data_IF_958037004789
#
_entry.id   IF_958037004789
#
_cell.length_a   1.000
_cell.length_b   1.000
_cell.length_c   1.000
_cell.angle_alpha   90.00
_cell.angle_beta   90.00
_cell.angle_gamma   90.00
#
_symmetry.space_group_name_H-M   'P 1'
#
loop_
_entity.id
_entity.type
_entity.pdbx_description
1 polymer ?
#
# COMPACT_ATOMS: atom_id res chain seq x y z
N UNK A 1 -13.34 -15.45 -28.09
CA UNK A 1 -12.14 -15.53 -27.29
C UNK A 1 -11.43 -14.14 -26.60
N UNK A 2 -11.66 -13.18 -27.57
CA UNK A 2 -11.72 -11.76 -26.85
C UNK A 2 -11.94 -11.00 -25.61
N UNK A 3 -13.28 -11.56 -25.34
CA UNK A 3 -13.90 -11.19 -24.47
C UNK A 3 -13.45 -12.03 -23.19
N UNK A 4 -13.19 -13.26 -22.96
CA UNK A 4 -12.73 -13.73 -21.80
C UNK A 4 -11.12 -13.29 -21.11
N UNK A 5 -10.71 -12.56 -22.10
CA UNK A 5 -9.27 -12.03 -21.51
C UNK A 5 -9.73 -10.86 -20.70
N UNK A 6 -10.85 -10.06 -21.15
CA UNK A 6 -11.23 -9.24 -20.88
C UNK A 6 -11.90 -8.74 -19.55
N UNK A 7 -12.33 -10.40 -19.28
CA UNK A 7 -12.92 -10.40 -17.85
C UNK A 7 -12.21 -10.98 -16.79
N UNK A 8 -11.18 -11.61 -17.56
CA UNK A 8 -9.77 -11.98 -16.41
C UNK A 8 -8.85 -10.62 -16.11
N UNK A 9 -8.98 -9.53 -16.94
CA UNK A 9 -8.53 -9.05 -16.37
C UNK A 9 -9.85 -7.86 -15.52
N UNK A 10 -10.67 -8.03 -15.68
CA UNK A 10 -11.60 -7.06 -15.03
C UNK A 10 -11.53 -8.30 -13.19
N UNK A 11 -11.44 -9.50 -13.34
CA UNK A 11 -11.70 -9.95 -12.42
C UNK A 11 -10.12 -10.02 -11.59
N UNK A 12 -9.20 -10.04 -12.64
CA UNK A 12 -7.78 -9.60 -11.41
C UNK A 12 -7.56 -8.05 -10.87
N UNK A 13 -8.34 -7.33 -11.77
CA UNK A 13 -8.33 -5.97 -11.79
C UNK A 13 -9.66 -5.60 -10.27
N UNK A 14 -10.89 -6.13 -10.06
CA UNK A 14 -11.25 -7.17 -9.12
C UNK A 14 -10.34 -7.85 -8.00
N UNK A 15 -9.75 -8.63 -8.23
CA UNK A 15 -9.11 -9.06 -7.39
C UNK A 15 -7.59 -8.23 -6.26
N UNK A 16 -7.43 -7.64 -7.48
CA UNK A 16 -6.52 -6.46 -7.16
C UNK A 16 -7.44 -5.25 -6.30
N UNK A 17 -8.39 -4.74 -6.53
CA UNK A 17 -9.23 -3.81 -6.05
C UNK A 17 -9.58 -4.51 -4.70
N UNK A 18 -9.95 -6.01 -4.94
CA UNK A 18 -10.64 -6.48 -3.63
C UNK A 18 -9.79 -6.59 -2.89
N UNK A 19 -8.28 -7.12 -2.59
CA UNK A 19 -6.99 -7.12 -1.89
C UNK A 19 -6.79 -5.92 -1.61
N UNK A 20 -7.33 -4.75 -1.99
CA UNK A 20 -7.00 -3.54 -1.75
C UNK A 20 -8.18 -2.77 -1.38
N UNK A 21 -9.82 -3.22 -1.47
CA UNK A 21 -11.04 -3.02 -1.03
C UNK A 21 -11.55 -3.87 -0.30
N UNK A 22 -10.90 -4.50 0.63
CA UNK A 22 -11.23 -5.05 1.92
C UNK A 22 -10.91 -4.05 3.08
N UNK A 23 -10.93 -2.81 2.38
CA UNK A 23 -11.66 -1.07 3.18
C UNK A 23 -12.37 -0.61 1.64
N UNK A 24 -13.60 -0.44 1.54
CA UNK A 24 -14.33 0.36 0.74
C UNK A 24 -14.92 -0.61 0.54
N UNK A 25 -16.32 -0.60 0.48
CA UNK A 25 -18.07 -0.65 -0.09
C UNK A 25 -18.18 0.93 -0.27
N UNK A 26 -17.32 1.90 -0.75
CA UNK A 26 -17.72 2.79 -0.82
C UNK A 26 -18.43 3.31 -2.72
N UNK A 27 -19.71 3.31 -2.87
CA UNK A 27 -19.92 3.78 -4.29
C UNK A 27 -19.67 5.68 -3.56
N UNK A 28 -18.16 5.96 -4.19
CA UNK A 28 -18.17 7.32 -4.07
C UNK A 28 -16.60 6.96 -4.86
N UNK A 29 -16.58 8.24 -6.38
CA UNK A 29 -15.10 8.44 -6.55
C UNK A 29 -14.26 8.57 -5.37
N UNK A 30 -13.26 7.64 -5.46
CA UNK A 30 -12.01 8.11 -4.27
C UNK A 30 -11.29 9.02 -4.75
N UNK A 31 -12.02 10.49 -4.43
CA UNK A 31 -10.73 12.20 -4.38
C UNK A 31 -9.85 11.63 -3.75
N UNK A 32 -9.05 11.23 -3.90
CA UNK A 32 -7.80 11.60 -3.02
C UNK A 32 -7.63 12.87 -2.74
N UNK A 33 -7.28 13.29 -1.81
CA UNK A 33 -7.54 14.60 -1.26
C UNK A 33 -6.16 15.24 -1.59
N UNK A 34 -5.97 15.98 -1.98
CA UNK A 34 -4.59 16.45 -2.37
C UNK A 34 -4.78 17.99 -2.53
N UNK A 35 -4.07 19.10 -1.50
CA UNK A 35 -4.19 20.64 -1.79
C UNK A 35 -2.65 20.74 -1.58
N UNK A 36 -2.08 21.54 -2.21
CA UNK A 36 -1.26 22.43 -2.55
C UNK A 36 -0.85 24.02 -2.49
N UNK A 37 -0.07 24.98 -1.67
CA UNK A 37 0.22 25.86 -1.49
C UNK A 37 1.64 26.08 -2.22
N UNK A 38 1.90 26.86 -3.18
CA UNK A 38 3.12 27.89 -3.68
C UNK A 38 3.55 28.79 -2.80
N UNK A 39 4.05 29.62 -2.16
CA UNK A 39 3.83 30.95 -2.05
C UNK A 39 5.29 31.60 -2.80
N UNK A 40 4.32 32.75 -3.46
CA UNK A 40 5.03 33.21 -4.48
C UNK A 40 5.79 34.54 -3.60
N UNK A 41 6.37 34.42 -2.76
CA UNK A 41 7.46 35.73 -2.11
C UNK A 41 8.71 35.61 -2.58
N UNK A 42 8.97 34.47 -2.98
CA UNK A 42 10.75 34.55 -3.79
C UNK A 42 10.53 33.51 -4.19
N UNK A 43 11.05 33.79 -5.61
CA UNK A 43 11.67 32.67 -6.93
C UNK A 43 12.89 32.90 -7.04
N UNK A 44 13.09 31.56 -7.99
CA UNK A 44 14.66 31.37 -8.36
C UNK A 44 14.59 31.03 -9.76
N UNK A 45 16.22 31.22 -10.15
CA UNK A 45 16.07 31.02 -11.83
C UNK A 45 16.41 29.23 -12.49
N UNK A 46 15.74 29.23 -13.79
CA UNK A 46 15.53 27.92 -13.90
C UNK A 46 16.95 26.93 -14.12
N UNK A 47 18.13 27.63 -13.81
CA UNK A 47 19.27 26.90 -13.67
C UNK A 47 20.37 27.43 -12.89
N UNK A 48 19.43 27.88 -11.64
CA UNK A 48 19.99 28.16 -10.12
C UNK A 48 20.56 27.00 -9.96
N UNK A 49 21.70 26.80 -9.09
CA UNK A 49 22.24 26.14 -7.85
C UNK A 49 21.18 26.02 -6.25
N UNK A 50 19.85 26.73 -6.81
CA UNK A 50 19.09 26.90 -5.70
C UNK A 50 18.19 25.44 -6.23
N UNK A 51 17.74 25.27 -7.30
CA UNK A 51 16.98 24.63 -8.07
C UNK A 51 17.54 23.41 -8.36
N UNK A 52 18.93 23.28 -8.34
CA UNK A 52 19.81 21.97 -8.19
C UNK A 52 19.45 21.50 -6.31
N UNK A 53 20.01 22.11 -5.45
CA UNK A 53 20.16 21.71 -4.21
C UNK A 53 18.37 21.13 -3.96
N UNK A 54 17.02 22.04 -4.16
CA UNK A 54 15.88 21.44 -4.05
C UNK A 54 15.89 19.68 -4.63
N UNK A 55 16.07 19.82 -6.42
CA UNK A 55 15.85 18.56 -6.75
C UNK A 55 16.93 17.64 -5.95
N UNK A 56 18.04 17.81 -5.23
CA UNK A 56 18.71 16.81 -4.69
C UNK A 56 17.86 16.38 -2.85
N UNK A 57 17.57 17.49 -2.72
CA UNK A 57 16.98 17.35 -1.42
C UNK A 57 15.31 16.69 -1.46
N UNK A 58 14.76 16.89 -2.56
CA UNK A 58 13.46 16.32 -2.69
C UNK A 58 13.82 14.42 -3.43
N UNK A 59 14.75 14.68 -3.83
CA UNK A 59 15.14 13.52 -3.98
C UNK A 59 15.19 12.49 -2.87
N UNK A 60 16.23 13.52 -1.45
CA UNK A 60 16.54 12.48 -0.46
C UNK A 60 15.15 12.07 0.45
N UNK A 61 14.46 13.02 0.41
CA UNK A 61 12.91 12.67 1.52
C UNK A 61 12.82 11.52 0.40
N UNK A 62 12.49 11.64 -0.93
CA UNK A 62 11.43 10.30 -1.40
C UNK A 62 12.27 8.78 -1.04
N UNK A 63 13.75 8.98 -1.44
CA UNK A 63 14.56 7.83 -0.79
C UNK A 63 13.94 7.19 1.03
N UNK A 64 14.13 8.55 1.28
CA UNK A 64 13.90 8.25 2.93
C UNK A 64 12.50 7.95 3.54
N UNK A 65 11.26 8.68 2.47
CA UNK A 65 10.36 7.88 2.99
C UNK A 65 10.02 6.36 2.05
N UNK A 66 10.88 6.16 1.44
CA UNK A 66 11.06 4.46 1.18
C UNK A 66 11.29 3.81 2.06
N UNK A 67 12.76 4.00 3.02
CA UNK A 67 13.19 3.52 3.70
C UNK A 67 12.65 3.59 5.14
N UNK A 68 11.58 2.30 5.55
CA UNK A 68 10.51 2.12 6.61
C UNK A 68 11.55 2.39 7.92
N UNK A 69 12.78 2.08 7.97
CA UNK A 69 13.10 1.21 9.35
C UNK A 69 13.75 2.90 10.07
N UNK A 70 14.24 3.69 9.73
CA UNK A 70 14.69 4.59 10.15
C UNK A 70 13.53 6.64 10.30
N UNK A 71 12.99 6.65 9.56
CA UNK A 71 12.30 8.03 9.23
C UNK A 71 10.98 7.51 10.22
N UNK A 72 10.19 6.38 10.34
CA UNK A 72 9.29 5.98 11.23
C UNK A 72 8.01 7.09 10.31
N UNK A 73 8.07 7.64 9.75
CA UNK A 73 6.95 8.35 8.58
C UNK A 73 7.17 10.31 9.08
N UNK A 74 7.99 10.18 9.29
CA UNK A 74 8.58 11.63 9.62
C UNK A 74 10.41 12.14 8.71
N UNK A 75 11.01 12.96 8.79
CA UNK A 75 12.06 13.36 8.25
C UNK A 75 12.21 14.37 7.52
N UNK A 76 13.13 14.88 7.93
CA UNK A 76 13.23 16.19 7.70
C UNK A 76 15.59 16.22 6.60
N UNK A 77 15.84 17.20 5.80
CA UNK A 77 17.01 17.28 5.59
C UNK A 77 17.35 18.68 5.24
N UNK A 78 18.27 19.29 5.14
CA UNK A 78 19.12 20.28 4.76
C UNK A 78 19.66 20.16 3.56
N UNK A 79 19.72 20.70 2.32
CA UNK A 79 20.94 20.80 1.58
C UNK A 79 21.14 22.41 1.00
N UNK A 80 22.88 22.66 1.52
CA UNK A 80 23.64 23.72 1.16
C UNK A 80 24.82 23.45 0.61
N UNK A 81 25.23 24.01 -0.61
CA UNK A 81 26.59 24.24 -1.25
C UNK A 81 27.62 25.35 -0.12
N UNK A 82 28.50 25.75 -0.42
CA UNK A 82 29.83 26.60 -0.28
C UNK A 82 28.99 27.91 -0.03
N UNK A 83 27.68 28.62 -0.78
CA UNK A 83 26.93 29.43 -0.56
C UNK A 83 25.92 29.22 0.33
N UNK A 84 24.89 29.92 1.06
CA UNK A 84 24.17 30.04 1.97
C UNK A 84 22.89 30.70 1.52
N UNK A 85 23.04 31.21 1.09
CA UNK A 85 21.75 31.96 -0.44
C UNK A 85 21.06 30.62 -1.39
N UNK A 86 21.76 30.08 -1.81
CA UNK A 86 21.09 28.54 -1.65
C UNK A 86 20.91 27.37 -1.16
N UNK A 87 20.91 28.03 0.68
CA UNK A 87 20.09 26.61 1.17
C UNK A 87 18.64 26.53 0.64
N UNK A 88 18.46 25.12 1.22
CA UNK A 88 16.97 24.56 1.07
C UNK A 88 16.42 23.56 2.13
N UNK A 89 15.89 23.58 2.96
CA UNK A 89 15.08 22.88 3.91
C UNK A 89 14.13 22.46 3.17
N UNK A 90 13.80 21.19 4.11
CA UNK A 90 12.51 20.11 4.01
C UNK A 90 12.24 19.43 4.16
N UNK A 91 11.00 18.53 4.13
CA UNK A 91 10.74 17.41 5.52
C UNK A 91 9.26 17.07 4.97
N UNK A 92 9.16 15.50 4.91
CA UNK A 92 7.98 15.05 5.18
C UNK A 92 7.17 14.61 6.52
N UNK A 93 6.40 14.64 6.59
CA UNK A 93 5.56 13.80 7.75
C UNK A 93 4.20 13.17 7.28
N UNK A 94 3.88 11.80 7.37
CA UNK A 94 3.19 10.96 6.92
C UNK A 94 2.14 11.03 8.51
N UNK A 95 0.94 10.76 8.46
CA UNK A 95 -0.12 10.82 8.95
C UNK A 95 0.03 9.56 10.17
N UNK A 96 0.01 9.60 11.25
CA UNK A 96 1.09 8.21 12.21
C UNK A 96 -0.19 7.16 11.68
N UNK A 97 -1.44 7.36 11.68
CA UNK A 97 -2.26 5.86 11.77
C UNK A 97 -1.80 5.47 10.22
N UNK A 98 -1.51 5.95 9.00
CA UNK A 98 -1.20 5.00 7.91
C UNK A 98 0.19 4.06 7.90
N UNK A 99 0.00 2.99 7.24
CA UNK A 99 0.82 2.37 6.97
C UNK A 99 2.06 2.43 6.37
N UNK A 100 3.50 1.84 7.09
CA UNK A 100 4.48 2.56 6.62
C UNK A 100 4.69 2.29 4.68
N UNK A 101 4.29 1.34 4.21
CA UNK A 101 4.34 1.45 2.70
C UNK A 101 3.52 2.07 2.04
N UNK A 102 2.44 2.82 2.87
CA UNK A 102 1.67 3.67 2.20
C UNK A 102 1.90 5.36 2.19
N UNK A 103 3.19 5.17 3.24
CA UNK A 103 3.56 6.75 3.38
C UNK A 103 4.80 7.54 2.27
N UNK A 104 5.51 5.62 1.61
CA UNK A 104 6.41 6.11 0.64
C UNK A 104 6.13 6.54 -0.55
N UNK A 105 4.42 5.68 -0.85
CA UNK A 105 4.05 6.50 -1.98
C UNK A 105 3.10 7.85 -2.04
N UNK A 106 2.77 7.79 -0.95
CA UNK A 106 2.01 9.62 -0.73
C UNK A 106 3.24 10.53 -1.29
N UNK A 107 4.72 10.12 -0.11
CA UNK A 107 5.81 11.23 -0.42
C UNK A 107 6.04 11.37 -1.93
N UNK A 108 6.01 10.35 -2.52
CA UNK A 108 6.48 10.43 -3.57
C UNK A 108 5.76 10.97 -4.56
N UNK A 109 4.15 11.17 -5.09
CA UNK A 109 3.48 11.57 -5.50
C UNK A 109 3.60 12.94 -5.33
N UNK A 110 3.23 13.36 -4.09
CA UNK A 110 3.51 14.54 -3.40
C UNK A 110 4.28 15.14 -3.96
N UNK A 111 5.73 14.80 -4.29
CA UNK A 111 6.73 15.60 -4.68
C UNK A 111 7.11 15.49 -5.94
N UNK A 112 6.27 14.84 -6.84
CA UNK A 112 5.93 14.66 -8.29
C UNK A 112 4.65 16.09 -8.28
N UNK A 113 4.00 16.13 -7.99
CA UNK A 113 3.04 17.28 -7.74
C UNK A 113 3.87 18.67 -7.27
N UNK A 114 4.39 18.77 -6.13
CA UNK A 114 4.93 20.03 -6.00
C UNK A 114 6.84 20.53 -7.26
N UNK A 115 6.62 19.27 -7.94
CA UNK A 115 8.24 19.54 -8.78
C UNK A 115 7.26 20.43 -10.57
N UNK A 116 5.88 19.65 -10.67
CA UNK A 116 5.15 20.17 -11.21
C UNK A 116 4.39 21.49 -11.26
N UNK A 117 3.94 21.64 -10.18
CA UNK A 117 3.07 22.67 -10.00
C UNK A 117 3.64 23.75 -9.34
N UNK A 118 4.69 23.76 -8.02
CA UNK A 118 5.43 24.87 -7.65
C UNK A 118 7.06 24.54 -8.45
N UNK A 119 7.97 23.84 -8.68
CA UNK A 119 9.28 23.84 -8.39
C UNK A 119 9.35 24.40 -10.48
N UNK A 120 8.46 23.83 -11.17
CA UNK A 120 8.61 24.43 -12.64
C UNK A 120 7.95 25.85 -12.63
N UNK A 121 7.42 26.57 -11.55
CA UNK A 121 7.12 27.80 -11.14
C UNK A 121 7.55 28.48 -10.58
N UNK A 122 9.04 27.91 -10.56
CA UNK A 122 10.59 28.32 -9.58
C UNK A 122 10.04 28.84 -8.42
N UNK A 123 9.03 28.71 -7.23
CA UNK A 123 8.58 28.66 -6.00
C UNK A 123 9.47 28.42 -4.96
N UNK A 124 10.48 29.30 -4.10
CA UNK A 124 11.21 28.63 -3.24
C UNK A 124 10.37 28.21 -1.65
N UNK A 125 9.47 28.45 -1.69
CA UNK A 125 8.68 27.90 -0.56
C UNK A 125 7.32 27.60 -1.15
N UNK A 126 6.62 26.19 -0.79
CA UNK A 126 5.60 25.08 -1.30
C UNK A 126 5.78 24.19 0.35
N UNK A 127 4.04 23.72 0.25
CA UNK A 127 3.53 22.64 0.58
C UNK A 127 2.80 22.04 0.60
N UNK A 128 2.33 20.74 0.23
CA UNK A 128 1.53 19.95 -0.21
C UNK A 128 0.65 19.18 1.13
N UNK A 129 -0.52 18.67 1.30
CA UNK A 129 -1.51 18.16 1.97
C UNK A 129 -2.16 17.29 1.68
N UNK A 130 -2.05 15.73 2.03
CA UNK A 130 -2.77 14.77 1.33
C UNK A 130 -3.71 14.05 2.70
N UNK A 131 -4.61 13.04 2.53
CA UNK A 131 -5.08 12.43 3.58
C UNK A 131 -4.09 11.52 4.22
N UNK A 132 -2.74 11.16 3.70
CA UNK A 132 -2.04 10.39 3.88
C UNK A 132 -0.37 10.87 4.58
N UNK A 133 -0.13 11.84 3.50
CA UNK A 133 1.30 12.93 4.02
C UNK A 133 1.45 14.14 3.50
N UNK A 134 2.23 14.52 4.19
CA UNK A 134 2.55 16.13 3.77
C UNK A 134 4.32 15.90 3.62
N UNK A 135 4.40 17.12 2.89
CA UNK A 135 5.61 17.34 1.84
C UNK A 135 5.86 19.12 1.95
N UNK A 136 6.84 19.59 2.53
CA UNK A 136 7.13 20.51 2.44
C UNK A 136 8.65 20.88 2.36
N UNK A 137 9.23 21.81 1.63
CA UNK A 137 10.18 22.93 1.43
C UNK A 137 10.37 24.35 1.55
N UNK A 138 11.62 24.68 2.19
CA UNK A 138 11.31 26.12 1.80
C UNK A 138 12.95 26.78 1.91
N UNK A 139 13.17 27.95 1.43
CA UNK A 139 14.42 28.39 1.91
C UNK A 139 14.85 29.49 3.18
N UNK A 140 13.94 29.08 3.97
CA UNK A 140 13.40 29.20 5.59
C UNK A 140 13.99 28.44 6.10
N UNK A 141 13.88 28.57 7.21
CA UNK A 141 14.46 27.26 8.60
C UNK A 141 13.06 27.41 9.14
N UNK A 142 12.51 26.15 9.65
CA UNK A 142 11.14 26.18 10.23
C UNK A 142 11.15 24.67 10.91
N UNK A 143 12.06 24.16 11.26
CA UNK A 143 11.84 22.61 11.66
C UNK A 143 11.38 22.35 13.19
N UNK A 144 11.39 23.51 14.13
CA UNK A 144 11.07 23.80 15.14
C UNK A 144 10.27 24.88 15.24
N UNK A 145 9.94 25.41 14.44
CA UNK A 145 9.03 26.37 14.17
C UNK A 145 7.72 26.37 14.19
N UNK A 146 6.17 26.91 15.09
CA UNK A 146 5.33 26.89 14.94
C UNK A 146 4.64 27.65 13.89
N UNK A 147 4.41 27.36 12.92
CA UNK A 147 3.82 27.64 12.13
C UNK A 147 2.38 27.15 11.62
N UNK A 148 1.53 28.25 11.74
CA UNK A 148 0.15 27.85 11.16
C UNK A 148 -0.06 28.43 10.06
N UNK A 149 0.61 29.52 9.15
CA UNK A 149 0.26 29.56 7.78
C UNK A 149 1.05 28.79 6.77
N UNK A 150 0.37 28.61 5.70
CA UNK A 150 -0.60 28.73 4.94
C UNK A 150 -1.48 27.71 5.49
N UNK A 151 -2.77 27.99 6.10
CA UNK A 151 -3.73 27.65 6.82
C UNK A 151 -5.12 26.88 5.64
N UNK A 152 -5.66 25.54 5.78
CA UNK A 152 -6.58 25.31 5.35
C UNK A 152 -7.56 24.36 6.30
N UNK A 153 -8.94 24.26 5.77
CA UNK A 153 -9.86 24.21 6.77
C UNK A 153 -10.58 23.41 5.40
N UNK A 154 -10.95 22.13 5.79
CA UNK A 154 -11.64 21.63 4.75
C UNK A 154 -13.13 21.15 5.55
N UNK A 155 -14.03 21.13 5.24
CA UNK A 155 -15.69 20.74 5.98
C UNK A 155 -16.55 19.92 5.10
N UNK A 156 -17.03 19.06 5.92
CA UNK A 156 -18.29 17.95 5.22
C UNK A 156 -18.80 18.62 4.96
N UNK A 157 -19.98 18.41 3.67
CA UNK A 157 -20.79 19.08 2.64
C UNK A 157 -22.30 18.37 3.78
N UNK A 158 -22.20 17.74 4.34
CA UNK A 158 -23.31 17.25 5.33
C UNK A 158 -22.73 18.22 6.69
N UNK A 159 -24.40 18.96 7.30
CA UNK A 159 -24.52 19.54 8.36
C UNK A 159 -24.75 17.97 9.43
N UNK A 160 -24.62 18.65 10.29
CA UNK A 160 -25.28 17.49 11.47
C UNK A 160 -26.54 17.70 11.62
N UNK A 161 -27.29 16.69 11.75
CA UNK A 161 -29.00 16.42 11.78
C UNK A 161 -29.21 16.69 13.29
N UNK A 162 -28.69 16.04 14.37
CA UNK A 162 -29.11 16.02 15.61
C UNK A 162 -28.77 17.47 16.47
N UNK A 163 -29.17 16.89 17.60
CA UNK A 163 -28.85 17.62 18.84
C UNK A 163 -27.66 18.30 19.11
N UNK A 164 -27.68 19.82 18.19
CA UNK A 164 -26.46 20.96 17.63
C UNK A 164 -25.77 20.81 18.99
N UNK A 165 -25.98 20.91 20.20
CA UNK A 165 -25.95 20.91 21.58
C UNK A 165 -24.60 19.59 22.10
N UNK A 166 -25.55 18.59 22.17
CA UNK A 166 -24.86 17.60 22.39
C UNK A 166 -23.81 17.01 21.58
N UNK A 167 -24.18 17.51 20.79
CA UNK A 167 -22.77 17.23 19.56
C UNK A 167 -21.81 17.55 19.87
N UNK A 168 -21.95 19.00 20.19
CA UNK A 168 -20.56 19.73 20.33
C UNK A 168 -19.76 19.85 21.39
N UNK A 169 -20.81 19.08 22.57
CA UNK A 169 -19.87 18.72 24.11
C UNK A 169 -19.61 17.25 23.50
N UNK A 170 -20.05 16.05 22.33
CA UNK A 170 -18.67 15.13 22.45
C UNK A 170 -17.92 15.57 21.69
N UNK A 171 -18.07 16.29 20.64
CA UNK A 171 -16.81 17.02 19.65
C UNK A 171 -15.49 17.59 20.91
N UNK A 172 -15.91 18.38 21.31
CA UNK A 172 -14.92 18.93 22.33
C UNK A 172 -14.23 18.44 23.46
N UNK A 173 -14.92 16.92 23.87
CA UNK A 173 -14.55 16.23 25.04
C UNK A 173 -13.49 15.30 23.94
N UNK A 174 -14.23 14.39 22.58
CA UNK A 174 -13.46 14.39 21.51
C UNK A 174 -11.86 14.95 21.41
N UNK A 175 -11.80 16.05 20.89
CA UNK A 175 -10.73 16.71 20.56
C UNK A 175 -9.71 17.28 21.72
N UNK A 176 -9.91 17.52 22.91
CA UNK A 176 -9.54 17.51 23.53
C UNK A 176 -8.78 16.74 24.43
N UNK A 177 -9.35 14.79 24.30
CA UNK A 177 -8.16 14.12 24.53
C UNK A 177 -7.74 13.27 23.27
N UNK A 178 -7.77 14.08 21.97
CA UNK A 178 -6.66 13.97 20.90
C UNK A 178 -5.24 14.54 20.96
N UNK A 179 -6.00 16.21 21.62
CA UNK A 179 -4.74 17.17 21.97
C UNK A 179 -4.21 16.98 23.29
N UNK A 180 -4.47 15.82 24.42
CA UNK A 180 -3.64 15.82 25.35
C UNK A 180 -2.97 14.58 25.15
N UNK A 181 -3.35 13.29 24.25
CA UNK A 181 -2.37 12.71 23.74
C UNK A 181 -1.46 12.66 22.78
N UNK A 182 -2.02 13.79 22.04
CA UNK A 182 -1.29 14.30 20.53
C UNK A 182 0.21 14.76 21.13
N UNK A 183 -0.22 15.83 22.15
CA UNK A 183 0.77 16.85 22.84
C UNK A 183 2.01 15.83 23.79
N UNK A 184 1.40 15.06 24.32
CA UNK A 184 2.43 13.97 25.48
C UNK A 184 3.32 13.54 25.30
N UNK A 185 3.41 12.91 23.73
CA UNK A 185 3.86 12.06 23.09
C UNK A 185 5.29 12.99 22.91
N UNK A 186 6.61 12.53 23.22
CA UNK A 186 8.36 13.21 23.38
C UNK A 186 8.34 13.42 21.78
N UNK A 187 9.01 14.37 21.99
CA UNK A 187 10.18 15.06 21.20
C UNK A 187 10.03 13.86 20.61
N UNK A 188 10.44 14.19 18.93
CA UNK A 188 11.79 13.02 18.05
C UNK A 188 10.55 11.80 17.65
N UNK A 189 9.33 11.35 19.01
CA UNK A 189 8.47 10.62 18.01
C UNK A 189 7.49 10.92 17.11
N UNK A 190 6.92 10.00 16.37
CA UNK A 190 5.09 10.77 15.67
C UNK A 190 4.24 10.91 16.92
N UNK A 191 4.02 12.31 17.37
CA UNK A 191 3.06 13.29 18.01
C UNK A 191 1.75 12.85 16.98
N UNK A 192 0.82 12.28 17.52
CA UNK A 192 -0.32 12.10 17.21
C UNK A 192 -1.00 11.24 18.40
N UNK A 193 -2.60 11.40 17.75
CA UNK A 193 -3.79 10.59 18.80
C UNK A 193 -4.65 10.18 17.45
N UNK A 194 -5.40 9.06 17.66
CA UNK A 194 -6.58 8.58 17.29
C UNK A 194 -7.76 8.27 18.13
N UNK A 195 -8.88 8.87 17.95
CA UNK A 195 -10.00 8.37 19.03
C UNK A 195 -11.60 8.20 18.15
N UNK A 196 -12.61 6.83 18.77
CA UNK A 196 -13.40 6.74 18.17
C UNK A 196 -14.60 7.17 19.12
N UNK A 197 -15.55 7.77 19.00
CA UNK A 197 -16.64 7.81 20.08
C UNK A 197 -18.14 7.58 19.31
N UNK A 198 -18.87 7.62 20.11
CA UNK A 198 -20.52 7.61 19.73
C UNK A 198 -21.21 8.34 20.10
N UNK A 199 -21.67 9.29 18.60
CA UNK A 199 -22.54 10.61 18.59
C UNK A 199 -24.11 10.24 18.46
N UNK A 200 -24.82 9.06 18.23
CA UNK A 200 -26.17 8.63 18.63
C UNK A 200 -25.77 6.82 17.95
N UNK A 201 -27.08 6.00 18.40
CA UNK A 201 -27.10 5.15 18.07
C UNK A 201 -26.38 4.30 17.44
N UNK A 202 -26.68 4.94 15.97
CA UNK A 202 -25.68 3.95 14.93
C UNK A 202 -24.57 5.10 14.47
N UNK A 203 -24.37 6.07 15.11
CA UNK A 203 -23.26 7.25 14.32
C UNK A 203 -22.55 7.21 14.74
N UNK A 204 -20.92 7.15 14.15
CA UNK A 204 -19.64 7.02 15.07
C UNK A 204 -18.93 8.28 14.76
N UNK A 205 -18.29 8.99 15.37
CA UNK A 205 -17.34 10.39 15.22
C UNK A 205 -15.80 9.61 15.18
N UNK A 206 -14.87 9.86 14.57
CA UNK A 206 -13.72 9.48 13.99
C UNK A 206 -12.86 10.67 14.13
N UNK A 207 -11.88 10.85 15.25
CA UNK A 207 -10.58 12.18 15.16
C UNK A 207 -9.54 11.47 15.26
N UNK A 208 -8.72 12.81 14.83
CA UNK A 208 -7.13 12.66 14.35
C UNK A 208 -6.25 13.67 14.70
N UNK A 209 -5.33 13.79 15.35
CA UNK A 209 -5.03 15.32 15.93
C UNK A 209 -3.48 14.69 15.70
N UNK A 210 -2.41 15.60 14.68
CA UNK A 210 -0.94 15.21 14.94
C UNK A 210 -0.03 16.57 14.80
N UNK A 211 0.90 16.35 15.64
CA UNK A 211 1.82 17.50 15.29
C UNK A 211 3.18 17.19 14.62
N UNK A 212 4.29 17.75 14.29
CA UNK A 212 5.42 17.38 13.75
C UNK A 212 6.21 17.37 14.92
N UNK A 213 6.98 16.24 14.57
CA UNK A 213 7.68 15.48 15.63
C UNK A 213 8.46 16.50 16.53
N UNK A 214 9.20 17.56 16.13
CA UNK A 214 10.07 18.54 16.58
C UNK A 214 9.46 19.27 17.38
N UNK A 215 8.34 19.56 17.76
CA UNK A 215 7.64 20.45 18.36
C UNK A 215 7.86 19.86 19.79
N UNK A 216 7.89 21.17 21.34
CA UNK A 216 7.82 20.78 22.38
C UNK A 216 6.19 20.38 22.81
N UNK A 217 5.85 20.27 23.53
CA UNK A 217 4.48 19.57 24.38
C UNK A 217 3.33 21.09 24.24
N UNK A 218 4.54 22.00 24.69
CA UNK A 218 3.38 23.18 24.60
C UNK A 218 3.49 23.67 23.16
N UNK A 219 3.70 23.63 22.48
CA UNK A 219 4.27 24.46 20.67
C UNK A 219 3.22 23.26 20.46
N UNK A 220 2.90 22.23 20.58
CA UNK A 220 2.31 21.10 19.89
C UNK A 220 1.00 21.41 20.42
N UNK A 221 0.66 21.49 21.74
CA UNK A 221 -0.73 21.68 22.64
C UNK A 221 -1.05 23.26 21.92
N UNK A 222 -0.71 24.02 22.09
CA UNK A 222 -1.05 25.33 21.48
C UNK A 222 -1.03 25.43 19.62
N UNK A 223 -0.69 24.57 19.40
CA UNK A 223 -1.40 24.42 17.97
C UNK A 223 -2.37 24.19 17.30
N UNK A 224 -2.52 23.00 18.11
CA UNK A 224 -3.62 22.20 18.20
C UNK A 224 -5.05 22.68 18.61
N UNK A 225 -5.02 23.25 19.59
CA UNK A 225 -5.97 24.60 20.47
C UNK A 225 -6.15 25.30 19.30
N UNK A 226 -5.35 26.50 18.55
CA UNK A 226 -5.61 27.14 17.26
C UNK A 226 -6.28 26.53 16.24
N UNK A 227 -5.74 25.31 16.12
CA UNK A 227 -6.58 24.09 14.89
C UNK A 227 -8.38 24.34 15.27
N UNK A 228 -8.58 24.38 16.80
CA UNK A 228 -9.73 24.10 17.28
C UNK A 228 -10.55 25.20 17.27
N UNK A 229 -9.97 26.19 17.87
CA UNK A 229 -10.99 27.41 17.52
C UNK A 229 -11.15 27.73 15.92
N UNK A 230 -10.29 27.74 15.44
CA UNK A 230 -10.29 27.57 13.66
C UNK A 230 -11.66 26.75 13.25
N UNK A 231 -11.56 25.58 13.85
CA UNK A 231 -12.67 24.60 13.27
C UNK A 231 -13.72 24.97 13.69
N UNK A 232 -13.80 25.48 15.10
CA UNK A 232 -15.19 26.04 15.39
C UNK A 232 -16.10 27.26 14.76
N UNK A 233 -15.17 27.95 14.39
CA UNK A 233 -15.21 28.94 13.21
C UNK A 233 -15.53 28.46 11.95
N UNK A 234 -15.02 27.47 10.81
CA UNK A 234 -14.91 27.03 9.50
C UNK A 234 -15.86 25.73 9.13
N UNK A 235 -16.00 25.16 10.35
CA UNK A 235 -16.91 24.16 10.55
C UNK A 235 -17.80 23.91 11.50
N UNK A 236 -18.71 25.23 11.50
CA UNK A 236 -19.89 24.75 12.71
C UNK A 236 -20.62 24.57 12.08
N UNK A 237 -21.64 23.06 12.95
CA UNK A 237 -22.33 22.53 12.81
C UNK A 237 -22.34 21.86 11.80
N UNK A 238 -21.06 21.10 11.24
CA UNK A 238 -20.76 20.33 10.42
C UNK A 238 -20.42 18.91 10.88
N UNK A 239 -20.53 18.25 10.44
CA UNK A 239 -20.76 16.66 11.10
C UNK A 239 -19.27 15.81 10.72
N UNK A 240 -18.37 16.63 10.31
CA UNK A 240 -17.12 16.75 9.93
C UNK A 240 -16.50 18.10 9.39
N UNK A 241 -15.13 18.02 9.72
CA UNK A 241 -14.17 19.39 9.18
C UNK A 241 -12.42 18.64 9.40
N UNK A 242 -11.44 19.53 9.04
CA UNK A 242 -10.34 19.16 9.04
C UNK A 242 -9.54 20.46 9.12
N UNK A 243 -8.88 20.71 9.59
CA UNK A 243 -7.74 21.78 9.64
C UNK A 243 -6.37 21.30 9.03
N UNK A 244 -6.05 21.66 8.35
CA UNK A 244 -4.23 21.38 8.00
C UNK A 244 -3.76 22.82 8.27
N UNK A 245 -2.67 23.12 9.23
CA UNK A 245 -1.72 23.72 9.62
C UNK A 245 0.10 22.84 8.85
N UNK A 246 0.73 23.64 8.87
CA UNK A 246 2.34 23.46 8.53
C UNK A 246 2.47 22.50 9.72
N UNK A 247 2.58 23.02 10.53
CA UNK A 247 3.07 22.56 12.18
C UNK A 247 2.10 21.78 12.96
N UNK A 248 0.91 21.93 12.46
CA UNK A 248 -0.25 20.38 12.97
C UNK A 248 -1.55 20.05 12.29
N UNK A 249 -2.38 18.69 12.24
CA UNK A 249 -3.54 18.78 11.80
C UNK A 249 -4.57 18.39 12.97
N UNK A 250 -5.76 18.82 13.09
CA UNK A 250 -7.04 18.20 13.88
C UNK A 250 -7.95 18.12 12.53
N UNK A 251 -9.09 16.68 12.69
CA UNK A 251 -9.86 16.02 11.78
C UNK A 251 -11.04 15.54 12.48
N UNK A 252 -11.84 15.43 12.64
CA UNK A 252 -13.16 14.66 12.42
C UNK A 252 -13.95 14.37 11.46
N UNK A 253 -14.33 13.31 11.89
CA UNK A 253 -15.50 12.68 10.24
C UNK A 253 -16.09 11.50 10.71
N UNK A 254 -17.43 11.32 10.25
CA UNK A 254 -18.23 10.36 10.31
C UNK A 254 -17.66 8.54 10.02
N UNK A 255 -16.95 9.29 8.43
CA UNK A 255 -16.18 8.13 7.93
C UNK A 255 -15.12 7.93 8.65
N UNK A 256 -14.86 6.37 8.81
CA UNK A 256 -13.50 5.87 9.25
C UNK A 256 -12.30 6.15 8.42
N UNK A 257 -10.89 6.50 8.57
CA UNK A 257 -9.95 6.96 7.88
C UNK A 257 -9.15 6.64 8.18
N UNK A 258 -9.14 5.99 9.62
CA UNK A 258 -7.75 5.03 10.03
C UNK A 258 -8.35 3.88 10.78
N UNK A 259 -7.36 2.55 10.72
CA UNK A 259 -7.61 0.95 11.23
C UNK A 259 -7.38 1.44 12.74
N UNK A 260 -8.67 1.15 13.83
CA UNK A 260 -7.98 1.31 14.98
C UNK A 260 -6.75 -0.01 15.43
N UNK A 261 -6.35 0.51 16.48
CA UNK A 261 -4.95 -0.62 16.92
C UNK A 261 -6.25 -2.19 17.00
N UNK A 262 -5.69 -3.10 16.67
CA UNK A 262 -6.33 -4.48 16.70
C UNK A 262 -6.36 -5.07 18.24
N UNK A 263 -7.79 -4.42 18.53
CA UNK A 263 -8.32 -5.16 19.58
C UNK A 263 -9.67 -5.31 20.03
N UNK A 264 -9.99 -6.67 19.50
CA UNK A 264 -11.46 -7.09 19.74
C UNK A 264 -12.44 -6.53 18.65
N UNK A 265 -12.55 -7.06 17.39
CA UNK A 265 -13.44 -7.66 17.01
C UNK A 265 -13.19 -8.45 15.45
N UNK A 266 -13.93 -9.46 14.71
CA UNK A 266 -13.85 -10.65 14.43
C UNK A 266 -14.49 -10.06 12.54
N UNK A 267 -13.18 -9.55 11.49
CA UNK A 267 -13.66 -9.79 10.36
C UNK A 267 -14.39 -10.75 9.71
N UNK A 268 -16.14 -10.86 9.47
CA UNK A 268 -16.01 -11.70 8.08
C UNK A 268 -16.11 -11.05 6.91
N UNK A 269 -14.94 -11.30 5.99
CA UNK A 269 -15.15 -10.89 4.47
C UNK A 269 -15.05 -12.12 3.35
N UNK A 270 -15.77 -12.81 2.81
CA UNK A 270 -16.15 -13.71 1.66
C UNK A 270 -15.03 -13.29 0.59
N UNK A 271 -13.93 -14.71 0.10
CA UNK A 271 -12.94 -14.55 -0.71
C UNK A 271 -13.42 -15.54 -2.04
N UNK A 272 -13.58 -14.53 -2.85
CA UNK A 272 -13.74 -15.29 -4.08
C UNK A 272 -12.36 -16.39 -4.47
N UNK A 273 -12.88 -17.25 -4.87
CA UNK A 273 -11.69 -18.07 -5.30
C UNK A 273 -11.81 -18.64 -6.76
N UNK A 274 -10.77 -19.13 -7.54
CA UNK A 274 -10.75 -19.76 -8.74
C UNK A 274 -11.80 -20.96 -8.67
N UNK A 275 -12.40 -21.17 -9.26
CA UNK A 275 -13.87 -22.22 -9.47
C UNK A 275 -13.42 -22.77 -10.55
N UNK A 276 -12.64 -24.48 -9.70
CA UNK A 276 -12.90 -25.53 -10.68
C UNK A 276 -14.78 -26.26 -10.24
N UNK A 277 -14.69 -26.26 -11.53
CA UNK A 277 -15.94 -27.41 -12.16
C UNK A 277 -15.37 -28.82 -10.90
N UNK A 278 -17.08 -29.10 -10.35
CA UNK A 278 -16.89 -29.99 -9.30
C UNK A 278 -16.50 -31.73 -10.09
N UNK A 279 -16.81 -31.63 -11.42
CA UNK A 279 -16.46 -32.49 -12.56
C UNK A 279 -15.58 -33.05 -12.51
N UNK A 280 -14.40 -31.93 -12.90
CA UNK A 280 -13.38 -32.39 -13.17
C UNK A 280 -12.15 -32.26 -11.97
N UNK A 281 -12.79 -32.14 -10.64
CA UNK A 281 -12.41 -32.64 -9.21
C UNK A 281 -12.77 -33.83 -9.15
N UNK A 282 -14.18 -34.43 -9.40
CA UNK A 282 -14.22 -35.47 -9.34
C UNK A 282 -13.69 -36.59 -10.09
N UNK A 283 -13.39 -36.14 -11.73
CA UNK A 283 -12.47 -37.59 -12.43
C UNK A 283 -11.43 -37.01 -12.24
N UNK A 284 -10.49 -36.14 -11.44
CA UNK A 284 -9.26 -36.39 -10.99
C UNK A 284 -8.97 -37.06 -9.73
N UNK A 285 -10.41 -36.86 -9.17
CA UNK A 285 -10.40 -38.10 -7.52
C UNK A 285 -10.41 -38.96 -7.59
N UNK A 286 -10.90 -40.10 -9.00
CA UNK A 286 -11.85 -40.77 -9.29
C UNK A 286 -13.13 -40.56 -8.10
N UNK A 287 -13.73 -40.03 -7.98
CA UNK A 287 -14.99 -39.33 -7.36
C UNK A 287 -14.70 -39.06 -5.93
N UNK A 288 -13.88 -38.83 -5.22
CA UNK A 288 -13.62 -38.68 -4.35
C UNK A 288 -13.23 -40.16 -3.27
N UNK A 289 -12.82 -41.37 -3.87
CA UNK A 289 -12.47 -42.64 -3.47
C UNK A 289 -11.66 -42.73 -2.95
N UNK A 290 -12.24 -43.26 -1.32
CA UNK A 290 -11.41 -43.86 -0.32
C UNK A 290 -10.11 -44.42 -0.38
N UNK A 291 -9.74 -44.33 -1.52
CA UNK A 291 -8.63 -45.55 -2.20
C UNK A 291 -7.52 -44.30 -1.98
N UNK A 292 -8.06 -43.16 -2.78
CA UNK A 292 -7.50 -41.88 -3.37
C UNK A 292 -7.40 -40.90 -1.99
N UNK A 293 -8.06 -41.29 -0.30
CA UNK A 293 -7.51 -40.94 0.61
C UNK A 293 -6.95 -40.78 1.31
N UNK A 294 -6.04 -39.41 1.30
CA UNK A 294 -4.60 -39.53 1.92
C UNK A 294 -4.06 -39.05 3.06
N UNK A 295 -5.21 -38.50 3.96
CA UNK A 295 -5.29 -37.99 5.47
C UNK A 295 -6.68 -37.24 5.98
N UNK A 296 -6.98 -37.30 7.14
CA UNK A 296 -8.48 -36.73 7.60
C UNK A 296 -7.90 -36.06 8.71
N UNK A 297 -8.38 -34.94 9.00
CA UNK A 297 -8.40 -34.49 10.62
C UNK A 297 -10.49 -33.36 10.60
N UNK A 298 -9.87 -32.75 11.79
CA UNK A 298 -11.25 -31.83 12.25
C UNK A 298 -11.89 -31.33 11.05
N UNK A 299 -10.92 -30.85 10.02
CA UNK A 299 -11.98 -29.99 8.92
C UNK A 299 -12.25 -30.75 7.67
N UNK A 300 -11.91 -32.41 7.52
CA UNK A 300 -12.31 -32.88 6.31
C UNK A 300 -11.40 -33.74 5.88
N UNK A 301 -11.86 -34.31 4.29
CA UNK A 301 -10.81 -35.13 4.58
C UNK A 301 -9.52 -34.70 2.63
N UNK A 302 -8.70 -35.17 3.24
CA UNK A 302 -7.56 -34.71 2.08
C UNK A 302 -7.65 -35.96 0.95
N UNK A 303 -7.99 -35.68 -0.25
CA UNK A 303 -7.82 -36.71 -1.73
C UNK A 303 -6.78 -36.32 -2.16
N UNK A 304 -5.73 -37.56 -2.86
CA UNK A 304 -4.93 -37.29 -3.93
C UNK A 304 -5.43 -37.41 -5.14
N UNK A 305 -5.30 -36.74 -6.23
CA UNK A 305 -6.23 -36.70 -7.52
C UNK A 305 -5.01 -36.74 -8.64
N UNK A 306 -5.12 -37.45 -9.63
CA UNK A 306 -4.45 -37.23 -10.65
C UNK A 306 -5.20 -36.42 -11.98
N UNK A 307 -4.81 -35.50 -12.32
CA UNK A 307 -5.15 -34.59 -13.72
C UNK A 307 -4.90 -35.35 -14.71
N UNK A 308 -5.69 -34.62 -15.96
CA UNK A 308 -5.40 -35.96 -17.39
C UNK A 308 -3.63 -34.82 -17.91
N UNK A 309 -3.07 -35.86 -17.40
CA UNK A 309 -1.55 -35.47 -18.28
C UNK A 309 -0.54 -36.31 -16.56
N UNK A 310 -0.74 -36.87 -15.70
CA UNK A 310 -0.18 -37.30 -14.76
C UNK A 310 0.46 -36.42 -13.62
N UNK A 311 -0.44 -35.50 -13.88
CA UNK A 311 -0.29 -34.57 -12.37
C UNK A 311 -0.64 -34.93 -11.17
N UNK A 312 -0.25 -35.00 -10.53
CA UNK A 312 -0.59 -35.34 -8.27
C UNK A 312 -0.79 -34.07 -8.03
N UNK A 313 -2.23 -33.73 -7.53
CA UNK A 313 -2.80 -33.05 -6.70
C UNK A 313 -3.22 -33.39 -5.22
N UNK A 314 -3.51 -32.41 -4.65
CA UNK A 314 -4.29 -32.83 -2.72
C UNK A 314 -5.27 -32.20 -2.65
N UNK A 315 -6.70 -32.94 -2.99
CA UNK A 315 -7.93 -32.11 -2.80
C UNK A 315 -8.49 -32.40 -1.43
N UNK A 316 -8.65 -31.08 -0.61
CA UNK A 316 -9.49 -31.05 0.40
C UNK A 316 -10.75 -30.91 0.69
N UNK A 317 -11.44 -31.92 0.67
CA UNK A 317 -12.82 -31.74 0.88
C UNK A 317 -13.56 -31.70 1.91
N UNK A 318 -14.48 -30.58 2.50
CA UNK A 318 -14.99 -30.45 3.69
C UNK A 318 -15.73 -31.18 3.92
N UNK A 319 -16.03 -31.72 5.24
CA UNK A 319 -17.28 -32.58 5.95
C UNK A 319 -18.39 -31.21 5.35
N UNK A 320 -19.98 -32.01 5.11
CA UNK A 320 -20.85 -31.78 4.88
C UNK A 320 -21.72 -30.58 6.31
N UNK A 321 -21.49 -31.58 7.41
CA UNK A 321 -22.28 -30.97 8.60
C UNK A 321 -22.00 -30.25 9.94
N UNK A 322 -20.72 -29.26 9.40
CA UNK A 322 -20.55 -28.03 9.65
C UNK A 322 -20.61 -26.73 9.64
N UNK A 323 -21.85 -25.93 10.21
CA UNK A 323 -21.42 -24.80 10.30
C UNK A 323 -20.65 -23.81 10.50
N UNK A 324 -19.43 -24.57 11.04
CA UNK A 324 -18.19 -24.01 11.59
C UNK A 324 -17.20 -24.11 10.03
N UNK A 325 -17.17 -25.03 9.26
CA UNK A 325 -16.61 -25.02 8.19
C UNK A 325 -16.06 -24.51 7.14
N UNK A 326 -16.88 -23.69 6.64
CA UNK A 326 -17.11 -22.07 6.03
C UNK A 326 -16.12 -21.31 6.44
N UNK A 327 -16.40 -20.57 7.86
CA UNK A 327 -15.35 -20.00 8.61
C UNK A 327 -14.17 -20.40 9.28
N UNK A 328 -14.22 -21.44 9.35
CA UNK A 328 -12.75 -22.83 9.62
C UNK A 328 -11.80 -22.73 7.97
N UNK A 329 -12.50 -22.91 6.99
CA UNK A 329 -11.85 -22.77 5.60
C UNK A 329 -11.22 -20.67 4.97
N UNK A 330 -12.17 -20.13 5.75
CA UNK A 330 -11.83 -18.92 5.64
C UNK A 330 -10.46 -18.40 6.46
N UNK A 331 -10.72 -19.10 8.23
CA UNK A 331 -9.70 -19.27 8.57
C UNK A 331 -8.09 -19.23 8.14
N UNK A 332 -8.50 -20.53 7.41
CA UNK A 332 -7.10 -21.37 6.75
C UNK A 332 -6.57 -20.64 6.03
N UNK A 333 -7.41 -19.92 5.25
CA UNK A 333 -6.91 -19.47 3.54
C UNK A 333 -6.23 -17.80 4.40
N UNK A 334 -6.80 -17.30 5.47
CA UNK A 334 -6.49 -16.14 5.86
C UNK A 334 -5.47 -16.16 6.87
N UNK A 335 -4.99 -17.40 7.34
CA UNK A 335 -3.88 -17.71 8.10
C UNK A 335 -2.63 -17.73 6.76
N UNK A 336 -2.98 -18.63 5.57
CA UNK A 336 -1.92 -18.70 4.66
C UNK A 336 -1.85 -17.48 3.90
N UNK A 337 -2.53 -16.54 3.87
CA UNK A 337 -2.17 -15.49 3.16
C UNK A 337 -1.64 -14.21 4.17
N UNK A 338 -1.57 -14.98 5.82
CA UNK A 338 -0.31 -14.29 6.81
C UNK A 338 0.29 -15.09 6.85
N UNK A 339 1.02 -16.30 6.36
CA UNK A 339 2.18 -17.41 6.45
C UNK A 339 3.16 -16.77 6.04
N UNK A 340 4.71 -16.41 6.50
CA UNK A 340 5.58 -16.06 5.90
C UNK A 340 6.64 -17.62 5.72
N UNK A 341 6.10 -18.41 4.29
CA UNK A 341 6.39 -19.77 4.45
C UNK A 341 7.36 -19.63 3.01
N UNK A 342 8.56 -20.22 2.78
CA UNK A 342 9.58 -20.07 2.14
C UNK A 342 8.62 -20.66 0.39
N UNK A 343 7.78 -21.03 0.38
CA UNK A 343 6.89 -21.35 -0.99
C UNK A 343 6.06 -20.06 -1.31
N UNK A 344 5.84 -19.59 -0.54
CA UNK A 344 4.71 -18.51 -0.62
C UNK A 344 5.27 -17.09 -1.71
N UNK A 345 6.46 -16.59 -1.70
CA UNK A 345 7.25 -15.67 -2.00
C UNK A 345 7.51 -16.23 -4.02
N UNK A 346 7.95 -17.57 -3.69
CA UNK A 346 7.97 -18.42 -5.36
C UNK A 346 6.50 -18.25 -5.64
N UNK A 347 5.42 -18.44 -5.21
CA UNK A 347 4.43 -18.65 -5.89
C UNK A 347 3.95 -17.51 -6.60
N UNK A 348 4.04 -16.17 -5.63
CA UNK A 348 4.04 -14.75 -5.92
C UNK A 348 5.14 -14.63 -7.25
N UNK A 349 5.81 -15.15 -7.38
CA UNK A 349 6.82 -14.53 -7.87
C UNK A 349 6.26 -15.11 -9.83
N UNK A 350 6.01 -16.42 -9.80
CA UNK A 350 4.96 -16.97 -11.08
C UNK A 350 4.11 -16.33 -11.09
N UNK A 351 2.97 -16.38 -10.72
CA UNK A 351 1.97 -15.64 -10.90
C UNK A 351 2.27 -14.16 -11.51
N UNK A 352 3.28 -13.51 -10.94
CA UNK A 352 3.86 -11.73 -11.89
C UNK A 352 4.38 -12.29 -13.51
N UNK A 353 5.23 -13.43 -13.07
CA UNK A 353 5.81 -13.40 -14.93
C UNK A 353 4.76 -14.03 -15.91
N UNK A 354 3.42 -14.85 -14.63
CA UNK A 354 2.29 -15.59 -15.69
C UNK A 354 1.48 -14.52 -15.81
N UNK A 355 1.24 -13.58 -15.26
CA UNK A 355 0.45 -12.11 -15.95
C UNK A 355 1.47 -11.33 -17.01
N UNK A 356 2.70 -11.34 -16.74
CA UNK A 356 3.21 -10.10 -17.73
C UNK A 356 3.05 -11.10 -18.68
N UNK A 357 3.34 -12.55 -19.08
CA UNK A 357 3.68 -12.95 -20.38
C UNK A 357 2.52 -13.91 -20.74
N UNK A 358 1.32 -13.54 -20.14
CA UNK A 358 -0.09 -14.27 -20.57
C UNK A 358 -0.15 -15.98 -20.39
N UNK A 359 1.54 -16.49 -20.39
CA UNK A 359 1.48 -18.13 -20.57
C UNK A 359 1.25 -19.10 -19.23
N UNK A 360 0.52 -19.65 -19.39
CA UNK A 360 0.25 -20.27 -17.95
C UNK A 360 1.41 -20.75 -17.58
N UNK A 361 1.60 -20.98 -16.06
CA UNK A 361 2.82 -21.46 -15.96
C UNK A 361 3.32 -23.05 -15.75
N UNK A 362 1.91 -23.85 -16.26
CA UNK A 362 1.76 -25.33 -16.49
C UNK A 362 0.83 -25.02 -17.74
N UNK A 363 1.63 -25.69 -19.23
CA UNK A 363 0.54 -25.58 -20.38
C UNK A 363 0.30 -27.09 -20.68
N UNK A 364 -1.24 -26.82 -20.37
CA UNK A 364 -1.56 -28.57 -20.66
C UNK A 364 -2.07 -29.03 -21.96
N UNK A 365 -1.75 -28.18 -22.80
CA UNK A 365 -2.16 -28.11 -24.47
C UNK A 365 -1.30 -29.30 -24.66
N UNK A 366 0.22 -29.33 -24.61
CA UNK A 366 1.36 -29.85 -25.11
C UNK A 366 2.23 -30.12 -26.23
N UNK A 367 3.11 -29.03 -26.01
CA UNK A 367 3.95 -29.30 -27.68
C UNK A 367 5.11 -28.42 -26.94
N UNK A 368 6.31 -28.76 -27.06
CA UNK A 368 7.82 -29.08 -26.84
C UNK A 368 8.26 -26.87 -26.32
N UNK A 369 7.48 -26.88 -25.45
CA UNK A 369 7.72 -24.92 -24.88
C UNK A 369 8.12 -24.72 -23.71
N UNK A 370 9.41 -24.49 -23.26
CA UNK A 370 9.96 -24.15 -22.25
C UNK A 370 9.06 -23.87 -21.15
N UNK A 371 9.31 -24.32 -19.72
CA UNK A 371 8.32 -23.75 -19.22
C UNK A 371 8.34 -22.37 -18.70
N UNK A 372 7.37 -21.47 -18.24
CA UNK A 372 7.50 -20.82 -18.29
C UNK A 372 8.58 -19.16 -17.44
N UNK A 373 9.17 -20.13 -16.37
CA UNK A 373 10.38 -20.03 -15.69
C UNK A 373 11.04 -20.16 -16.21
N UNK A 374 11.62 -21.22 -17.11
CA UNK A 374 12.91 -21.01 -17.94
C UNK A 374 12.50 -19.88 -19.02
N UNK A 375 11.47 -19.88 -19.80
CA UNK A 375 10.82 -18.65 -20.79
C UNK A 375 11.37 -17.58 -20.66
N UNK A 376 10.79 -17.15 -18.67
CA UNK A 376 11.11 -15.99 -18.81
C UNK A 376 12.53 -15.74 -17.99
N UNK A 377 12.79 -16.99 -17.51
CA UNK A 377 15.07 -16.37 -17.86
C UNK A 377 15.68 -16.13 -18.82
N UNK A 378 15.15 -17.12 -19.71
CA UNK A 378 15.71 -16.92 -20.77
C UNK A 378 16.15 -16.00 -21.76
N UNK A 379 14.46 -14.92 -21.79
CA UNK A 379 13.94 -13.51 -22.01
C UNK A 379 14.93 -12.26 -21.25
N UNK A 380 14.75 -12.82 -19.94
CA UNK A 380 15.44 -11.72 -19.43
C UNK A 380 17.24 -11.45 -19.42
N UNK A 381 17.74 -13.09 -19.83
CA UNK A 381 19.51 -12.98 -19.90
C UNK A 381 19.72 -12.38 -21.68
N UNK A 382 18.90 -12.30 -22.35
CA UNK A 382 18.74 -11.86 -23.73
C UNK A 382 18.43 -10.47 -23.67
N UNK A 383 17.89 -9.77 -22.50
CA UNK A 383 17.48 -8.52 -22.85
C UNK A 383 16.56 -7.86 -23.47
N UNK A 384 15.46 -9.19 -23.62
CA UNK A 384 14.62 -8.96 -24.63
C UNK A 384 13.02 -9.38 -23.77
N UNK A 385 13.12 -8.53 -22.68
CA UNK A 385 12.27 -8.67 -21.59
C UNK A 385 10.68 -8.23 -22.29
N UNK A 386 10.92 -7.37 -23.26
CA UNK A 386 9.21 -6.95 -23.82
C UNK A 386 9.08 -8.18 -24.89
N UNK A 387 9.72 -9.51 -25.54
CA UNK A 387 9.14 -10.21 -25.71
C UNK A 387 8.26 -11.16 -25.15
N UNK A 388 8.77 -11.03 -23.88
CA UNK A 388 7.83 -11.86 -22.52
C UNK A 388 6.60 -11.60 -22.65
N UNK A 389 6.51 -9.74 -23.22
CA UNK A 389 4.81 -9.41 -23.01
C UNK A 389 3.81 -10.28 -23.83
N UNK A 390 2.59 -10.51 -23.24
CA UNK A 390 1.21 -10.62 -23.89
C UNK A 390 1.35 -9.17 -24.96
N UNK A 391 0.51 -9.43 -25.71
CA UNK A 391 0.50 -8.36 -27.08
C UNK A 391 -0.75 -7.70 -26.27
N UNK A 392 -1.65 -7.67 -25.46
CA UNK A 392 -2.86 -7.21 -24.79
C UNK A 392 -2.27 -6.20 -24.36
N UNK A 393 -1.07 -6.25 -23.26
CA UNK A 393 -0.62 -5.27 -22.34
C UNK A 393 0.29 -4.14 -22.97
N UNK A 394 0.92 -4.16 -24.49
CA UNK A 394 1.63 -3.68 -25.08
C UNK A 394 1.45 -2.02 -24.79
N UNK A 395 0.18 -1.47 -24.69
CA UNK A 395 0.08 -0.03 -24.64
C UNK A 395 -0.87 0.13 -23.26
N UNK A 396 -0.73 -0.79 -22.49
CA UNK A 396 -1.26 -0.20 -20.99
C UNK A 396 -0.50 0.35 -19.70
N UNK A 397 1.04 -0.04 -19.98
CA UNK A 397 2.21 -0.22 -18.57
C UNK A 397 3.44 0.91 -19.86
N UNK A 398 4.08 1.33 -19.18
CA UNK A 398 5.38 1.87 -19.08
C UNK A 398 6.35 0.75 -19.27
N UNK A 399 7.63 0.87 -19.91
CA UNK A 399 8.89 0.19 -20.64
C UNK A 399 9.35 -0.48 -19.13
N UNK A 400 9.33 1.06 -18.19
CA UNK A 400 10.22 0.89 -16.82
C UNK A 400 9.73 -0.02 -15.63
N UNK A 401 8.52 -0.12 -15.68
CA UNK A 401 7.15 -0.88 -14.52
C UNK A 401 7.04 -2.24 -14.82
N UNK A 402 7.12 -2.36 -16.39
CA UNK A 402 7.31 -4.10 -17.24
C UNK A 402 8.57 -4.59 -16.87
N UNK A 403 9.58 -3.88 -16.90
CA UNK A 403 11.19 -4.30 -16.71
C UNK A 403 11.31 -4.58 -15.37
N UNK A 404 10.44 -3.89 -14.37
CA UNK A 404 10.98 -3.83 -13.10
C UNK A 404 10.07 -4.99 -12.57
N UNK A 405 8.69 -5.47 -12.86
CA UNK A 405 7.74 -6.55 -12.78
C UNK A 405 8.02 -7.65 -13.07
N UNK A 406 8.96 -7.85 -14.39
CA UNK A 406 10.29 -9.02 -14.55
C UNK A 406 11.10 -9.48 -13.48
N UNK A 407 11.83 -8.29 -13.02
CA UNK A 407 12.65 -8.40 -12.49
C UNK A 407 12.48 -8.85 -10.68
N UNK A 408 11.47 -8.68 -10.37
CA UNK A 408 10.56 -8.97 -8.93
C UNK A 408 10.05 -10.23 -9.11
N UNK A 409 9.49 -10.31 -9.95
CA UNK A 409 9.05 -11.97 -10.28
C UNK A 409 10.17 -12.97 -10.12
N UNK A 410 10.94 -12.21 -11.18
CA UNK A 410 12.40 -13.59 -10.98
C UNK A 410 13.28 -13.31 -9.68
N UNK A 411 13.11 -12.34 -8.83
CA UNK A 411 13.61 -12.28 -7.68
C UNK A 411 12.82 -13.33 -6.54
N UNK A 412 11.70 -12.95 -7.05
CA UNK A 412 10.74 -14.12 -6.17
C UNK A 412 10.93 -15.67 -6.50
N UNK A 413 11.50 -16.31 -7.35
CA UNK A 413 11.21 -17.53 -8.17
C UNK A 413 12.84 -17.99 -7.88
N UNK A 414 13.22 -17.63 -7.56
CA UNK A 414 14.94 -17.92 -6.88
C UNK A 414 15.36 -19.15 -6.57
N UNK A 415 16.43 -19.89 -7.01
CA UNK A 415 16.84 -21.44 -6.58
C UNK A 415 16.58 -21.36 -5.18
N UNK A 416 17.63 -20.58 -4.81
CA UNK A 416 18.31 -20.67 -3.29
C UNK A 416 16.86 -19.78 -2.59
N UNK A 417 16.12 -20.50 -1.89
CA UNK A 417 14.93 -20.44 -0.66
C UNK A 417 15.55 -19.23 -0.46
N UNK A 418 16.30 -18.85 0.07
CA UNK A 418 16.96 -17.80 0.89
C UNK A 418 17.55 -16.45 0.26
N UNK A 419 17.63 -16.51 -0.82
CA UNK A 419 17.77 -15.43 -1.31
C UNK A 419 16.21 -15.13 -2.26
N UNK A 420 15.14 -15.44 -2.00
CA UNK A 420 14.00 -14.59 -2.04
C UNK A 420 14.12 -13.30 -1.38
N UNK A 421 13.41 -12.37 -1.20
CA UNK A 421 12.51 -11.70 -1.15
C UNK A 421 11.74 -11.86 0.15
N UNK A 422 11.63 -11.21 1.15
CA UNK A 422 10.39 -11.38 2.02
C UNK A 422 9.67 -10.70 1.12
N UNK A 423 8.30 -10.63 1.46
CA UNK A 423 6.81 -9.85 1.25
C UNK A 423 6.84 -8.45 1.58
N UNK A 424 7.52 -7.93 2.72
CA UNK A 424 7.54 -6.35 3.11
C UNK A 424 8.74 -6.16 1.73
N UNK A 425 9.48 -6.83 1.77
CA UNK A 425 10.77 -6.20 0.73
C UNK A 425 10.14 -6.12 -0.99
N UNK A 426 9.40 -7.41 -1.53
CA UNK A 426 8.58 -6.77 -2.34
C UNK A 426 7.86 -5.63 -2.74
N UNK A 427 6.97 -5.32 -1.47
CA UNK A 427 6.40 -4.26 -1.26
C UNK A 427 6.62 -2.73 -1.58
N UNK A 428 7.90 -2.66 -1.21
CA UNK A 428 9.19 -1.68 -1.32
C UNK A 428 9.50 -1.90 -2.60
N UNK A 429 10.04 -3.09 -3.47
CA UNK A 429 10.43 -2.55 -4.80
C UNK A 429 9.38 -2.05 -5.78
N UNK A 430 7.99 -2.46 -5.70
CA UNK A 430 6.77 -2.24 -6.08
C UNK A 430 6.43 -0.64 -5.95
N UNK A 431 6.88 0.19 -4.70
CA UNK A 431 6.36 1.12 -4.67
C UNK A 431 7.48 2.58 -4.17
N UNK A 432 8.40 2.19 -4.58
CA UNK A 432 9.84 2.88 -4.55
C UNK A 432 10.64 2.61 -5.48
N UNK A 433 10.80 3.91 -6.32
CA UNK A 433 12.10 3.67 -7.91
C UNK A 433 13.39 3.80 -6.62
N UNK A 434 13.79 2.47 -6.28
CA UNK A 434 15.39 2.29 -6.15
C UNK A 434 15.91 1.82 -7.28
N UNK A 435 17.20 3.02 -7.46
CA UNK A 435 17.80 3.05 -8.99
C UNK A 435 18.35 1.61 -9.29
N UNK A 436 18.99 0.13 -8.06
CA UNK A 436 18.89 -0.69 -8.69
C UNK A 436 18.45 -2.09 -7.61
N UNK A 437 17.23 -2.56 -8.15
CA UNK A 437 17.08 -3.79 -7.54
C UNK A 437 17.68 -4.55 -7.92
N UNK A 438 18.16 -5.82 -6.47
CA UNK A 438 19.37 -7.17 -7.17
C UNK A 438 18.97 -7.54 -8.42
N UNK A 439 19.83 -7.81 -9.27
CA UNK A 439 20.06 -8.68 -10.19
C UNK A 439 19.21 -9.87 -9.71
N UNK A 440 18.27 -10.19 -10.09
CA UNK A 440 18.16 -11.85 -10.03
C UNK A 440 18.47 -13.18 -11.14
N UNK A 441 19.26 -13.97 -9.88
CA UNK A 441 19.89 -15.39 -10.15
C UNK A 441 18.95 -16.33 -11.16
N UNK A 442 19.55 -17.35 -11.26
CA UNK A 442 18.88 -18.55 -12.02
C UNK A 442 17.68 -19.21 -11.34
N UNK A 443 16.28 -19.42 -11.30
CA UNK A 443 15.48 -19.91 -10.74
C UNK A 443 15.33 -21.08 -10.44
N UNK A 444 14.68 -22.05 -9.56
CA UNK A 444 14.99 -23.24 -9.65
C UNK A 444 13.97 -24.06 -10.43
N UNK A 445 14.23 -24.55 -11.51
CA UNK A 445 13.15 -25.26 -12.48
C UNK A 445 12.72 -26.68 -11.91
N UNK A 446 11.71 -27.12 -12.15
CA UNK A 446 11.03 -28.20 -11.84
C UNK A 446 12.19 -29.13 -12.58
N UNK A 447 12.73 -30.04 -11.80
CA UNK A 447 13.31 -30.69 -12.58
C UNK A 447 12.79 -32.09 -12.78
N UNK A 448 12.39 -32.31 -14.25
CA UNK A 448 12.67 -32.92 -15.09
C UNK A 448 13.26 -34.11 -15.05
N UNK A 449 12.92 -35.44 -14.00
CA UNK A 449 13.43 -36.23 -13.97
C UNK A 449 13.86 -36.76 -15.27
N UNK A 450 15.12 -37.25 -15.61
CA UNK A 450 15.53 -38.14 -16.65
C UNK A 450 16.31 -38.97 -15.88
N UNK A 451 15.11 -39.57 -16.23
CA UNK A 451 15.94 -41.15 -15.40
C UNK A 451 17.19 -41.50 -16.14
N UNK A 452 17.87 -41.81 -16.10
CA UNK A 452 19.13 -42.45 -16.64
C UNK A 452 18.87 -43.99 -16.58
N UNK A 453 18.02 -44.44 -17.75
CA UNK A 453 18.11 -46.01 -17.77
C UNK A 453 19.79 -46.07 -18.34
N UNK A 454 20.18 -46.84 -17.25
CA UNK A 454 21.65 -47.19 -17.26
C UNK A 454 21.12 -48.88 -17.79
N UNK A 455 21.54 -49.04 -19.15
CA UNK A 455 21.41 -50.46 -19.58
C UNK A 455 22.76 -51.56 -18.55
N UNK A 456 22.42 -52.27 -18.20
CA UNK A 456 22.99 -53.40 -18.31
C UNK A 456 23.32 -54.73 -18.51
#
# INVERSE_FOLDING_TARGET
>A
MASSIRLKLFSILLFYNVLFSLSVSVTGTDSIFMHYNCTNKATFGPKSTYRSNLNKLLSTLTSKACNSTTSHGFYHATVSGANKRHIVYGLFMCNGYIEKLKCGKCVRKSIETLKSKCVNSNNKKAIIWTDDCMVRYSNQFFFNTTEEWPSLCEKNSEDYEGQLDSFNKVLSSLIEDLLTKASEVPIGSNKFAVKKVTISEDKQLFGFAQCIPNLSMDNCKKCLRHATDFLQICARGKIGGRILYPSCILRYDPNLFFRPPIGGEEITTEINSLHFDLNTIQEATNKFSDDNKIGEGGFGAVYKGVCRGGLEIAVKRLKRNSRQGAIEFKKEVLLISKLQHRNLVRLFGVIILEIISGKRNVDCTGVDSDDLLSYAWKKWKESKHFELLDPTLKHSFSETEITRCVQIGLLCVQGNPDQRPIMSTISLYFNCDQDDLPLPQEPAFLMRGKAEIKDN
#
